data_IF_158735830206
#
_entry.id   IF_158735830206
#
_cell.length_a   1.000
_cell.length_b   1.000
_cell.length_c   1.000
_cell.angle_alpha   90.00
_cell.angle_beta   90.00
_cell.angle_gamma   90.00
#
_symmetry.space_group_name_H-M   'P 1'
#
loop_
_entity.id
_entity.type
_entity.pdbx_description
1 polymer ?
#
# COMPACT_ATOMS: atom_id res chain seq x y z
N UNK A 1 5.95 4.29 -24.61
CA UNK A 1 4.43 5.20 -24.06
C UNK A 1 4.72 6.45 -23.91
N UNK A 2 4.05 7.40 -24.38
CA UNK A 2 4.08 8.68 -24.01
C UNK A 2 2.85 8.89 -22.93
N UNK A 3 2.98 9.37 -21.86
CA UNK A 3 2.16 9.56 -20.54
C UNK A 3 1.68 10.14 -20.99
N UNK A 4 0.03 10.07 -21.00
CA UNK A 4 -1.23 11.50 -21.33
C UNK A 4 -1.39 12.06 -19.79
N UNK A 5 -1.45 13.18 -20.53
CA UNK A 5 -1.99 14.24 -18.81
C UNK A 5 -3.61 14.52 -18.86
N UNK A 6 -4.01 14.28 -17.50
CA UNK A 6 -5.39 14.22 -17.58
C UNK A 6 -5.91 14.91 -18.29
N UNK A 7 -7.16 14.97 -18.53
CA UNK A 7 -7.76 15.24 -19.32
C UNK A 7 -8.34 16.45 -18.74
N UNK A 8 -8.95 16.22 -17.22
CA UNK A 8 -9.62 17.42 -16.18
C UNK A 8 -8.71 17.43 -15.05
N UNK A 9 -8.59 18.10 -14.48
CA UNK A 9 -7.62 18.21 -13.00
C UNK A 9 -9.07 18.38 -12.06
N UNK A 10 -9.28 17.22 -11.80
CA UNK A 10 -10.65 16.78 -10.50
C UNK A 10 -10.58 16.21 -9.53
N UNK A 11 -11.10 15.79 -8.57
CA UNK A 11 -11.61 15.21 -7.61
C UNK A 11 -10.47 13.90 -7.39
N UNK A 12 -9.88 13.72 -8.46
CA UNK A 12 -8.92 12.36 -8.00
C UNK A 12 -7.55 12.92 -8.11
N UNK A 13 -7.14 13.72 -8.30
CA UNK A 13 -5.85 14.30 -8.88
C UNK A 13 -5.90 14.57 -7.24
N UNK A 14 -6.73 15.57 -6.87
CA UNK A 14 -7.05 16.30 -5.11
C UNK A 14 -6.34 15.10 -4.28
N UNK A 15 -7.06 13.92 -4.87
CA UNK A 15 -7.09 13.18 -3.87
C UNK A 15 -5.33 12.62 -3.86
N UNK A 16 -4.98 12.04 -4.86
CA UNK A 16 -3.57 11.52 -5.13
C UNK A 16 -2.15 12.19 -4.35
N UNK A 17 -2.50 13.50 -4.52
CA UNK A 17 -1.32 14.83 -4.05
C UNK A 17 -2.06 14.62 -2.46
N UNK A 18 -3.08 14.91 -2.00
CA UNK A 18 -3.40 14.81 -0.79
C UNK A 18 -2.90 13.53 -0.02
N UNK A 19 -2.55 12.39 -0.83
CA UNK A 19 -2.43 10.93 -0.17
C UNK A 19 -0.55 11.04 -0.30
N UNK A 20 0.11 11.89 -1.10
CA UNK A 20 1.23 11.81 -1.37
C UNK A 20 1.64 12.81 -0.27
N UNK A 21 1.13 13.77 -0.24
CA UNK A 21 1.58 14.75 1.44
C UNK A 21 1.04 13.88 2.47
N UNK A 22 0.58 13.37 2.57
CA UNK A 22 -0.04 11.95 3.79
C UNK A 22 0.84 11.25 3.82
N UNK A 23 1.95 10.60 2.86
CA UNK A 23 3.13 9.80 3.20
C UNK A 23 4.53 10.76 3.51
N UNK A 24 4.14 12.05 3.24
CA UNK A 24 5.67 12.65 3.51
C UNK A 24 6.02 12.80 4.83
N UNK A 25 4.33 13.23 5.48
CA UNK A 25 4.13 14.17 6.96
C UNK A 25 4.10 12.46 7.69
N UNK A 26 3.93 11.31 7.10
CA UNK A 26 4.03 9.80 7.91
C UNK A 26 5.53 9.80 7.85
N UNK A 27 6.48 9.76 6.85
CA UNK A 27 8.08 9.95 7.31
C UNK A 27 8.69 10.59 7.85
N UNK A 28 8.54 11.97 7.77
CA UNK A 28 9.01 12.81 8.67
C UNK A 28 8.55 13.40 10.05
N UNK A 29 7.06 13.21 10.53
CA UNK A 29 6.73 13.38 11.93
C UNK A 29 7.12 11.90 12.60
N UNK A 30 6.54 10.90 11.74
CA UNK A 30 6.81 9.42 12.64
C UNK A 30 8.21 9.53 13.27
N UNK A 31 8.70 9.15 14.88
CA UNK A 31 9.91 8.44 14.88
C UNK A 31 10.69 7.61 14.25
N UNK A 32 11.95 7.57 14.18
CA UNK A 32 12.39 6.68 13.45
C UNK A 32 12.46 5.48 14.21
N UNK A 33 11.25 4.15 14.28
CA UNK A 33 11.63 2.86 15.23
C UNK A 33 12.10 1.74 14.11
N UNK A 34 11.76 1.64 12.97
CA UNK A 34 12.62 0.87 12.23
C UNK A 34 14.01 1.17 11.54
N UNK A 35 14.76 0.55 11.54
CA UNK A 35 15.89 0.74 10.84
C UNK A 35 16.10 1.51 9.51
N UNK A 36 16.86 2.50 9.31
CA UNK A 36 17.21 3.47 8.08
C UNK A 36 16.89 2.08 6.99
N UNK A 37 17.83 1.10 6.84
CA UNK A 37 17.92 0.16 6.09
C UNK A 37 17.07 -0.75 5.69
N UNK A 38 15.91 -1.09 6.54
CA UNK A 38 14.99 -1.85 6.66
C UNK A 38 13.61 -0.82 5.78
N UNK A 39 14.04 0.51 6.25
CA UNK A 39 12.73 1.45 5.82
C UNK A 39 12.26 1.15 4.43
N UNK A 40 13.49 1.30 3.37
CA UNK A 40 13.16 1.61 1.80
C UNK A 40 12.67 -0.21 1.25
N UNK A 41 13.18 -0.91 2.05
CA UNK A 41 12.49 -2.31 1.60
C UNK A 41 10.97 -2.38 2.02
N UNK A 42 10.67 -2.08 3.00
CA UNK A 42 9.36 -2.29 3.55
C UNK A 42 8.91 -1.32 2.34
N UNK A 43 8.93 0.20 2.02
CA UNK A 43 8.31 1.11 1.41
C UNK A 43 8.53 -0.08 -0.31
N UNK A 44 9.38 0.28 -0.99
CA UNK A 44 9.39 -0.67 -1.96
C UNK A 44 8.37 -2.18 -1.55
N UNK A 45 8.28 -3.16 -1.18
CA UNK A 45 7.45 -3.81 -1.26
C UNK A 45 5.70 -3.25 -1.21
N UNK A 46 5.38 -2.53 -0.28
CA UNK A 46 4.31 -1.76 -0.88
C UNK A 46 3.72 -0.82 -1.78
N UNK A 47 4.89 -0.50 -2.60
CA UNK A 47 4.43 -0.52 -3.98
C UNK A 47 4.39 -1.18 -5.04
N UNK A 48 5.28 -2.22 -4.35
CA UNK A 48 5.05 -3.51 -5.51
C UNK A 48 3.72 -4.38 -5.54
N UNK A 49 3.33 -4.63 -4.21
CA UNK A 49 1.82 -5.70 -3.80
C UNK A 49 1.18 -4.42 -5.01
N UNK A 50 0.77 -3.84 -4.43
CA UNK A 50 -0.64 -2.86 -5.03
C UNK A 50 -0.08 -2.94 -6.56
N UNK A 51 0.62 -2.18 -7.14
CA UNK A 51 1.28 -2.23 -9.00
C UNK A 51 1.06 -3.22 -9.40
N UNK A 52 1.71 -4.19 -8.80
CA UNK A 52 1.47 -5.70 -9.62
C UNK A 52 -0.55 -6.48 -9.69
N UNK A 53 -0.73 -5.81 -8.34
CA UNK A 53 -2.43 -6.62 -8.45
C UNK A 53 -3.02 -6.03 -8.71
N UNK A 54 -2.84 -4.40 -9.20
CA UNK A 54 -3.77 -3.61 -10.13
C UNK A 54 -3.39 -3.86 -11.24
N UNK A 55 -2.63 -3.89 -11.79
CA UNK A 55 -1.67 -4.20 -12.81
C UNK A 55 -2.76 -5.53 -13.70
N UNK A 56 -2.47 -6.43 -13.02
CA UNK A 56 -2.61 -7.87 -13.25
C UNK A 56 -4.49 -7.86 -13.44
N UNK A 57 -5.36 -7.12 -12.39
CA UNK A 57 -6.36 -7.42 -12.55
C UNK A 57 -7.14 -6.23 -13.31
N UNK A 58 -6.95 -5.08 -14.06
CA UNK A 58 -7.08 -4.00 -14.73
C UNK A 58 -6.54 -4.26 -15.99
N UNK A 59 -5.80 -4.91 -16.15
CA UNK A 59 -5.51 -5.14 -17.86
C UNK A 59 -6.41 -6.53 -18.34
N UNK A 60 -6.96 -6.45 -19.64
CA UNK A 60 -7.74 -7.47 -20.54
C UNK A 60 -6.66 -9.25 -20.28
N UNK A 61 -7.23 -10.70 -19.66
CA UNK A 61 -8.60 -10.64 -20.14
C UNK A 61 -9.74 -10.11 -18.77
N UNK A 62 -9.06 -9.84 -18.26
CA UNK A 62 -9.99 -9.71 -17.14
C UNK A 62 -10.64 -8.02 -16.32
N UNK A 63 -9.83 -6.96 -17.08
CA UNK A 63 -10.67 -5.49 -17.26
C UNK A 63 -11.79 -5.13 -15.70
N UNK A 64 -11.48 -6.09 -14.16
CA UNK A 64 -12.34 -5.97 -13.10
C UNK A 64 -12.48 -4.33 -12.87
N UNK A 65 -11.35 -3.98 -13.31
CA UNK A 65 -11.01 -2.39 -12.48
C UNK A 65 -10.42 -1.77 -13.46
N UNK A 66 -10.47 0.11 -13.49
CA UNK A 66 -9.82 0.82 -14.04
C UNK A 66 -9.34 1.97 -13.06
N UNK A 67 -7.83 1.97 -13.18
CA UNK A 67 -7.04 2.66 -12.41
C UNK A 67 -7.18 4.31 -13.13
N UNK A 68 -7.82 4.76 -12.35
CA UNK A 68 -8.20 6.85 -12.89
C UNK A 68 -9.58 6.59 -14.13
N UNK A 69 -9.89 8.02 -13.80
CA UNK A 69 -11.21 8.44 -14.31
C UNK A 69 -11.33 7.83 -15.92
N UNK A 70 -10.45 8.07 -16.34
CA UNK A 70 -9.61 7.39 -17.96
C UNK A 70 -9.39 6.11 -18.46
N UNK A 71 -9.91 5.85 -19.50
CA UNK A 71 -9.40 4.68 -20.41
C UNK A 71 -8.31 4.35 -20.76
N UNK A 72 -7.09 5.78 -20.53
CA UNK A 72 -5.78 5.83 -20.91
C UNK A 72 -4.77 5.53 -19.59
N UNK A 73 -3.85 5.48 -19.70
CA UNK A 73 -2.83 5.07 -18.94
C UNK A 73 -2.25 6.75 -18.45
N UNK A 74 -2.89 7.37 -17.35
CA UNK A 74 -2.19 8.75 -17.21
C UNK A 74 -1.27 9.08 -16.42
N UNK A 75 -0.08 9.82 -16.53
CA UNK A 75 0.87 10.64 -15.37
C UNK A 75 0.23 10.36 -13.90
N UNK A 76 -1.20 10.51 -13.23
CA UNK A 76 -1.35 10.36 -12.42
C UNK A 76 -1.71 8.92 -11.56
N UNK A 77 -1.58 7.93 -12.89
CA UNK A 77 -1.96 6.65 -12.49
C UNK A 77 -0.66 6.52 -11.78
N UNK A 78 0.57 6.71 -12.46
CA UNK A 78 2.26 6.79 -11.89
C UNK A 78 2.24 7.27 -10.65
N UNK A 79 1.65 8.41 -10.17
CA UNK A 79 1.85 9.19 -9.35
C UNK A 79 0.99 8.63 -8.12
N UNK A 80 0.05 7.82 -7.84
CA UNK A 80 -1.05 7.08 -7.15
C UNK A 80 0.29 5.69 -6.85
N UNK A 81 1.19 5.31 -7.35
CA UNK A 81 2.18 4.46 -6.58
C UNK A 81 2.96 5.07 -5.27
N UNK A 82 3.13 6.40 -5.57
CA UNK A 82 3.73 6.82 -4.19
C UNK A 82 2.62 7.30 -3.01
N UNK A 83 1.32 6.83 -2.80
CA UNK A 83 0.44 7.03 -2.10
C UNK A 83 0.29 5.65 -1.23
N UNK A 84 1.14 4.46 -1.87
CA UNK A 84 0.75 2.99 -1.50
C UNK A 84 1.53 2.75 -0.36
N UNK A 85 3.22 3.51 0.18
CA UNK A 85 3.87 3.55 1.00
C UNK A 85 3.57 3.63 2.40
N UNK A 86 2.70 4.62 2.56
CA UNK A 86 2.28 4.86 3.81
C UNK A 86 1.62 3.58 4.41
N UNK A 87 0.72 3.02 3.63
CA UNK A 87 0.12 1.39 4.10
C UNK A 87 0.79 0.59 4.60
N UNK A 88 1.51 0.21 3.87
CA UNK A 88 2.39 -0.64 4.26
C UNK A 88 3.68 -0.43 5.12
N UNK A 89 4.22 0.96 5.24
CA UNK A 89 4.92 1.49 6.57
C UNK A 89 4.54 1.40 7.97
N UNK A 90 3.26 1.95 7.92
CA UNK A 90 2.35 1.98 9.15
C UNK A 90 1.78 0.61 9.70
N UNK A 91 1.74 -0.15 8.92
CA UNK A 91 1.44 -1.41 9.42
C UNK A 91 2.48 -2.00 9.74
N UNK A 92 3.67 -1.93 9.35
CA UNK A 92 4.74 -2.45 10.45
C UNK A 92 5.66 -1.83 11.66
N UNK A 93 5.20 -0.27 11.34
CA UNK A 93 5.26 0.56 12.48
C UNK A 93 4.79 0.43 13.70
N UNK A 94 3.14 0.40 12.83
CA UNK A 94 2.18 0.15 14.58
C UNK A 94 2.43 -1.35 15.03
N UNK A 95 2.60 -1.99 14.63
CA UNK A 95 3.59 -3.32 15.25
C UNK A 95 4.77 -3.18 15.66
N UNK A 96 5.79 -2.43 15.29
CA UNK A 96 6.92 -2.19 15.86
C UNK A 96 6.71 -1.66 17.37
N UNK A 97 6.02 -0.22 17.21
CA UNK A 97 5.61 0.40 18.31
C UNK A 97 5.25 -0.55 19.40
N UNK A 98 3.35 -1.57 18.88
CA UNK A 98 3.35 -2.24 20.35
C UNK A 98 3.64 -3.79 20.46
N UNK A 99 4.67 -4.44 19.83
CA UNK A 99 4.74 -5.66 19.98
C UNK A 99 3.64 -6.80 19.96
N UNK A 100 2.82 -6.33 19.18
CA UNK A 100 1.29 -6.99 19.70
C UNK A 100 1.59 -9.05 19.26
N UNK A 101 1.63 -9.73 20.01
CA UNK A 101 1.70 -11.18 20.51
C UNK A 101 0.50 -11.91 20.77
N UNK A 102 0.34 -13.39 20.31
CA UNK A 102 -0.67 -13.92 20.46
C UNK A 102 -1.90 -13.30 19.69
N UNK A 103 -3.10 -13.64 20.92
CA UNK A 103 -4.35 -12.66 20.31
C UNK A 103 -4.09 -11.47 19.68
N UNK A 104 -3.78 -10.33 20.47
CA UNK A 104 -3.43 -9.21 20.24
C UNK A 104 -2.83 -9.15 18.43
N UNK A 105 -2.25 -10.04 18.29
CA UNK A 105 -1.71 -10.25 17.10
C UNK A 105 -2.67 -10.33 15.67
N UNK A 106 -3.54 -11.45 16.13
CA UNK A 106 -4.31 -11.91 15.50
C UNK A 106 -5.56 -10.97 15.23
N UNK A 107 -6.25 -10.04 16.16
CA UNK A 107 -7.24 -8.82 16.14
C UNK A 107 -6.15 -7.45 15.19
N UNK A 108 -5.08 -7.50 15.14
CA UNK A 108 -4.53 -6.37 14.27
C UNK A 108 -4.23 -6.77 13.04
N UNK A 109 -4.43 -8.16 12.28
CA UNK A 109 -4.10 -8.46 11.28
C UNK A 109 -5.90 -8.66 10.76
N UNK A 110 -6.65 -8.70 11.68
CA UNK A 110 -8.15 -9.08 10.92
C UNK A 110 -8.98 -7.45 11.01
N UNK A 111 -7.94 -6.35 11.56
CA UNK A 111 -8.69 -4.65 11.86
C UNK A 111 -7.70 -4.22 10.48
N UNK A 112 -6.84 -4.84 9.69
CA UNK A 112 -6.04 -4.35 9.12
C UNK A 112 -6.72 -4.58 7.85
N UNK A 113 -7.36 -6.30 7.66
CA UNK A 113 -7.53 -6.95 6.42
C UNK A 113 -9.00 -6.28 6.32
N UNK A 114 -9.80 -5.65 7.18
CA UNK A 114 -10.95 -4.97 7.28
C UNK A 114 -10.68 -3.24 6.92
N UNK A 115 -9.89 -2.73 7.48
CA UNK A 115 -9.66 -1.76 6.86
C UNK A 115 -9.39 -0.71 5.62
N UNK A 116 -8.05 -2.08 5.03
CA UNK A 116 -7.70 -1.66 3.77
C UNK A 116 -8.79 -2.04 2.44
N UNK A 117 -9.87 -2.52 2.35
CA UNK A 117 -11.16 -2.89 1.65
C UNK A 117 -11.95 -1.64 2.16
N UNK A 118 -12.34 -1.36 3.10
CA UNK A 118 -12.99 0.19 3.41
C UNK A 118 -12.50 1.10 3.20
N UNK A 119 -11.01 1.37 3.15
CA UNK A 119 -10.24 2.44 2.79
C UNK A 119 -10.16 2.44 0.79
N UNK A 120 -10.33 1.34 0.24
CA UNK A 120 -10.22 0.46 -1.19
C UNK A 120 -11.49 1.59 -1.72
N UNK A 121 -12.67 1.08 -1.27
CA UNK A 121 -14.01 1.91 -1.18
C UNK A 121 -14.21 3.31 -0.83
N UNK A 122 -13.44 3.87 0.03
CA UNK A 122 -13.27 5.49 0.00
C UNK A 122 -12.93 5.83 -0.62
N UNK A 123 -11.99 5.52 -1.65
CA UNK A 123 -10.51 5.84 -2.90
C UNK A 123 -11.99 5.76 -3.91
N UNK A 124 -12.79 4.66 -4.41
CA UNK A 124 -13.77 4.40 -5.09
C UNK A 124 -14.98 5.59 -5.37
N UNK A 125 -15.39 6.01 -4.04
CA UNK A 125 -15.66 7.03 -3.96
C UNK A 125 -15.56 8.73 -4.12
N UNK A 126 -14.24 8.51 -4.20
CA UNK A 126 -13.26 9.55 -4.51
C UNK A 126 -13.14 9.84 -6.12
N UNK A 127 -13.45 8.67 -6.66
CA UNK A 127 -13.48 8.68 -8.00
C UNK A 127 -11.84 8.49 -8.67
N UNK A 128 -10.74 7.54 -7.79
CA UNK A 128 -9.43 7.43 -8.06
C UNK A 128 -9.74 5.76 -8.54
N UNK A 129 -10.50 5.28 -8.09
CA UNK A 129 -10.49 4.36 -8.84
C UNK A 129 -12.12 3.58 -8.90
N UNK A 130 -12.31 2.82 -10.65
CA UNK A 130 -13.84 2.34 -10.59
C UNK A 130 -14.05 1.22 -10.67
N UNK A 131 -14.51 0.65 -10.07
CA UNK A 131 -14.95 -0.77 -10.55
C UNK A 131 -15.77 -1.19 -11.57
N UNK A 132 -15.29 -2.05 -12.34
CA UNK A 132 -16.07 -2.47 -13.57
C UNK A 132 -16.50 -3.81 -13.50
N UNK A 133 -16.16 -4.74 -12.64
CA UNK A 133 -16.44 -5.87 -12.58
C UNK A 133 -15.64 -6.37 -11.48
N UNK A 134 -15.05 -5.99 -10.49
CA UNK A 134 -14.39 -6.21 -8.66
C UNK A 134 -15.58 -5.87 -7.93
N UNK A 135 -15.92 -7.22 -7.47
CA UNK A 135 -16.17 -6.97 -6.07
C UNK A 135 -15.44 -6.73 -4.98
N UNK A 136 -15.47 -5.81 -3.76
CA UNK A 136 -14.98 -5.34 -2.77
C UNK A 136 -14.67 -6.90 -2.17
N UNK A 137 -15.51 -7.72 -1.87
CA UNK A 137 -15.49 -8.76 -0.75
C UNK A 137 -13.70 -9.31 -1.71
N UNK A 138 -13.58 -9.17 -2.15
CA UNK A 138 -12.29 -10.05 -3.01
C UNK A 138 -11.28 -9.08 -3.09
N UNK A 139 -11.29 -8.10 -2.14
CA UNK A 139 -10.09 -7.43 -1.59
C UNK A 139 -9.76 -7.85 -0.44
N UNK A 140 -10.56 -8.74 0.84
CA UNK A 140 -10.65 -9.23 1.80
C UNK A 140 -9.37 -10.12 1.80
N UNK A 141 -9.66 -11.37 1.00
CA UNK A 141 -8.15 -12.31 0.95
C UNK A 141 -6.91 -11.69 0.15
N UNK A 142 -7.60 -10.78 -0.50
CA UNK A 142 -6.08 -10.70 -1.07
C UNK A 142 -5.22 -9.75 -0.49
N UNK A 143 -5.85 -8.65 0.50
CA UNK A 143 -5.48 -7.52 1.83
C UNK A 143 -4.42 -8.61 2.35
N UNK A 144 -5.56 -9.79 3.03
CA UNK A 144 -4.92 -10.76 4.01
C UNK A 144 -3.59 -11.20 3.35
N UNK A 145 -3.36 -11.75 2.16
CA UNK A 145 -2.35 -12.37 1.97
C UNK A 145 -1.09 -11.48 1.97
N UNK A 146 -1.63 -10.46 1.51
CA UNK A 146 -0.45 -9.16 1.13
C UNK A 146 0.28 -8.64 2.35
N UNK A 147 -0.81 -8.00 3.81
CA UNK A 147 -0.28 -8.17 5.09
C UNK A 147 0.48 -9.33 5.84
N UNK A 148 0.29 -10.66 5.37
CA UNK A 148 1.09 -11.76 6.35
C UNK A 148 2.48 -12.16 5.12
N UNK A 149 2.27 -12.01 3.85
CA UNK A 149 3.70 -11.83 3.23
C UNK A 149 4.17 -10.62 3.74
N UNK A 150 4.36 -9.20 3.96
CA UNK A 150 4.56 -7.97 4.60
C UNK A 150 5.23 -8.45 5.78
N UNK A 151 4.54 -9.15 6.80
CA UNK A 151 4.56 -9.24 7.94
C UNK A 151 6.04 -10.37 8.23
N UNK A 152 5.87 -11.47 7.57
CA UNK A 152 6.84 -12.18 7.23
C UNK A 152 8.34 -12.09 6.74
N UNK A 153 7.99 -10.74 5.47
CA UNK A 153 8.77 -10.11 4.91
C UNK A 153 9.77 -9.57 5.70
N UNK A 154 8.71 -8.12 6.71
CA UNK A 154 9.68 -7.86 7.68
C UNK A 154 10.39 -8.62 8.61
N UNK A 155 9.98 -9.57 9.38
CA UNK A 155 10.39 -10.53 10.17
C UNK A 155 11.58 -10.90 9.79
N UNK A 156 11.88 -11.75 9.12
CA UNK A 156 12.51 -12.37 8.31
C UNK A 156 14.19 -11.16 7.68
N UNK A 157 13.94 -9.63 7.58
CA UNK A 157 14.32 -8.86 7.34
C UNK A 157 15.19 -8.03 8.80
N UNK A 158 14.15 -8.14 9.60
CA UNK A 158 14.79 -7.31 10.37
C UNK A 158 15.30 -8.90 11.99
N UNK A 159 15.47 -9.96 11.57
CA UNK A 159 16.35 -11.12 11.64
C UNK A 159 17.50 -11.14 10.83
N UNK A 160 17.66 -10.82 10.13
CA UNK A 160 18.93 -10.54 9.02
C UNK A 160 20.12 -9.22 9.55
N UNK A 161 19.39 -8.23 9.80
CA UNK A 161 19.95 -7.38 10.04
C UNK A 161 20.27 -7.59 11.13
N UNK A 162 19.74 -7.55 12.52
CA UNK A 162 20.37 -7.97 13.92
C UNK A 162 21.03 -8.82 13.98
N UNK A 163 21.07 -10.23 13.62
CA UNK A 163 22.28 -10.83 13.18
C UNK A 163 23.69 -10.23 12.65
N UNK A 164 23.63 -9.46 11.44
CA UNK A 164 25.28 -9.18 10.68
C UNK A 164 25.01 -8.34 11.21
N UNK A 165 24.44 -7.34 12.23
CA UNK A 165 24.67 -6.21 13.35
C UNK A 165 25.58 -6.66 14.46
N UNK A 166 25.40 -8.05 14.99
CA UNK A 166 26.08 -8.68 16.08
C UNK A 166 26.95 -9.30 15.39
N UNK A 167 27.47 -9.56 14.11
CA UNK A 167 28.87 -10.18 13.37
C UNK A 167 29.95 -9.15 13.38
N UNK A 168 29.42 -7.81 13.72
CA UNK A 168 30.40 -6.52 13.43
C UNK A 168 30.81 -6.22 14.74
N UNK A 169 30.10 -6.37 16.46
CA UNK A 169 30.75 -6.29 17.08
C UNK A 169 31.76 -7.79 17.90
#
# INVERSE_FOLDING_TARGET
MILDLPETFDKSEWTIIAGIVFNILIFTVLPKRIPKQITPLIVLLSISFPTILDHTIAVKPFGLYDLSDSYRYEIFDVILYGVYPAFGFLFVYIYEYFKFEGFKLFFYFIGWSIFAPCFELFLVKLDVYTYTGWKVVYSLPVYTIVLSLTFLFYKLVKFCYERDCKEMI
#
